data_IF_369328517869
#
_entry.id   IF_369328517869
#
_cell.length_a   1.000
_cell.length_b   1.000
_cell.length_c   1.000
_cell.angle_alpha   90.00
_cell.angle_beta   90.00
_cell.angle_gamma   90.00
#
_symmetry.space_group_name_H-M   'P 1'
#
loop_
_entity.id
_entity.type
_entity.pdbx_description
1 polymer ?
#
# COMPACT_ATOMS: atom_id res chain seq x y z
N UNK A 1 -10.87 1.22 28.31
CA UNK A 1 -10.15 0.63 27.34
C UNK A 1 -9.62 1.81 26.60
N UNK A 2 -8.49 2.01 26.58
CA UNK A 2 -8.11 3.04 25.77
C UNK A 2 -7.78 3.43 24.56
N UNK A 3 -8.62 4.02 23.53
CA UNK A 3 -8.88 4.06 22.35
C UNK A 3 -7.50 5.05 21.94
N UNK A 4 -6.51 4.68 21.32
CA UNK A 4 -5.54 5.62 20.97
C UNK A 4 -5.83 7.07 19.95
N UNK A 5 -5.16 8.06 19.92
CA UNK A 5 -5.53 8.94 19.20
C UNK A 5 -6.29 8.56 17.84
N UNK A 6 -7.19 9.35 17.41
CA UNK A 6 -7.94 8.80 15.97
C UNK A 6 -7.11 10.00 15.11
N UNK A 7 -5.61 9.22 14.72
CA UNK A 7 -4.86 9.96 13.85
C UNK A 7 -5.40 9.42 12.45
N UNK A 8 -6.11 10.43 12.00
CA UNK A 8 -6.73 10.78 10.10
C UNK A 8 -5.91 10.80 9.37
N UNK A 9 -5.97 10.34 8.13
CA UNK A 9 -4.31 10.17 6.80
C UNK A 9 -5.42 11.02 5.80
N UNK A 10 -4.31 11.90 5.45
CA UNK A 10 -4.96 12.86 4.23
C UNK A 10 -5.52 12.36 3.21
N UNK A 11 -6.02 12.98 2.70
CA UNK A 11 -6.46 12.38 1.32
C UNK A 11 -5.85 12.11 0.04
N UNK A 12 -4.96 12.70 -0.04
CA UNK A 12 -3.64 12.95 -1.03
C UNK A 12 -2.84 11.80 -0.84
N UNK A 13 -2.39 10.93 0.32
CA UNK A 13 -2.47 9.59 0.58
C UNK A 13 -3.65 8.56 -0.07
N UNK A 14 -4.67 8.91 -0.09
CA UNK A 14 -5.94 7.78 -0.83
C UNK A 14 -5.09 8.00 -2.49
N UNK A 15 -5.13 8.85 -3.02
CA UNK A 15 -4.83 9.80 -4.29
C UNK A 15 -3.54 8.75 -4.48
N UNK A 16 -2.82 8.97 -3.65
CA UNK A 16 -1.14 8.46 -4.03
C UNK A 16 -1.22 7.21 -3.96
N UNK A 17 -2.29 6.16 -3.46
CA UNK A 17 -2.35 4.50 -3.51
C UNK A 17 -2.93 4.28 -4.89
N UNK A 18 -4.04 4.66 -4.93
CA UNK A 18 -4.65 4.82 -5.98
C UNK A 18 -4.25 4.95 -8.01
N UNK A 19 -3.02 5.36 -7.73
CA UNK A 19 -2.07 5.76 -9.00
C UNK A 19 -1.77 4.86 -9.39
N UNK A 20 -1.29 3.56 -8.73
CA UNK A 20 -0.76 2.30 -9.81
C UNK A 20 -2.04 1.82 -10.03
N UNK A 21 -3.18 1.61 -9.60
CA UNK A 21 -4.47 1.33 -10.35
C UNK A 21 -4.66 1.94 -11.51
N UNK A 22 -4.85 3.17 -11.28
CA UNK A 22 -5.25 4.39 -12.40
C UNK A 22 -4.32 4.15 -13.49
N UNK A 23 -2.75 3.81 -13.41
CA UNK A 23 -2.14 3.52 -14.57
C UNK A 23 -2.12 2.38 -15.61
N UNK A 24 -2.64 1.45 -14.77
CA UNK A 24 -3.35 0.36 -15.56
C UNK A 24 -4.94 0.31 -16.29
N UNK A 25 -5.23 1.18 -15.95
CA UNK A 25 -6.84 1.17 -16.54
C UNK A 25 -7.97 0.40 -15.50
N UNK A 26 -7.46 0.34 -13.83
CA UNK A 26 -8.22 -0.27 -12.95
C UNK A 26 -8.96 0.42 -12.80
N UNK A 27 -10.67 0.47 -12.50
CA UNK A 27 -11.62 0.60 -12.33
C UNK A 27 -11.58 0.53 -10.31
N UNK A 28 -11.10 2.00 -9.97
CA UNK A 28 -11.07 2.07 -8.42
C UNK A 28 -12.14 2.23 -7.72
N UNK A 29 -13.17 2.72 -8.17
CA UNK A 29 -14.20 2.65 -7.42
C UNK A 29 -14.72 1.79 -6.88
N UNK A 30 -15.10 0.04 -6.82
CA UNK A 30 -15.40 -0.91 -6.13
C UNK A 30 -14.53 -1.00 -4.92
N UNK A 31 -13.54 -0.69 -5.14
CA UNK A 31 -12.57 -0.29 -3.77
C UNK A 31 -12.31 0.62 -2.64
N UNK A 32 -12.93 1.87 -3.37
CA UNK A 32 -13.06 2.94 -2.73
C UNK A 32 -14.49 2.59 -1.84
N UNK A 33 -15.24 2.51 -2.85
CA UNK A 33 -16.73 1.82 -2.06
C UNK A 33 -16.57 0.82 -0.70
N UNK A 34 -15.80 -0.55 -1.42
CA UNK A 34 -15.73 -1.10 -0.17
C UNK A 34 -14.40 -1.03 1.11
N UNK A 35 -13.80 0.23 0.60
CA UNK A 35 -12.95 0.72 2.30
C UNK A 35 -13.98 2.11 2.87
N UNK A 36 -15.28 1.88 2.47
CA UNK A 36 -16.28 2.86 2.97
C UNK A 36 -15.57 4.60 2.48
N UNK A 37 -14.85 4.62 1.74
CA UNK A 37 -14.19 6.04 1.39
C UNK A 37 -14.97 6.54 -0.07
N UNK A 38 -15.81 7.55 0.19
CA UNK A 38 -17.03 8.36 -0.81
C UNK A 38 -15.81 8.65 -1.63
N UNK A 39 -16.46 8.62 -2.63
CA UNK A 39 -15.52 9.23 -3.95
C UNK A 39 -15.47 11.17 -4.33
N UNK A 40 -16.18 11.46 -3.92
CA UNK A 40 -16.60 12.97 -3.95
C UNK A 40 -15.20 13.23 -3.06
N UNK A 41 -14.87 12.50 -1.76
CA UNK A 41 -13.26 13.19 -1.33
C UNK A 41 -12.20 13.45 -1.50
N UNK A 42 -12.14 12.73 -2.67
CA UNK A 42 -10.71 12.96 -3.63
C UNK A 42 -10.96 13.97 -4.21
N UNK A 43 -12.12 14.96 -4.17
CA UNK A 43 -11.86 16.45 -4.79
C UNK A 43 -12.12 17.81 -3.49
N UNK A 44 -11.81 17.22 -2.03
CA UNK A 44 -11.79 18.06 -1.60
C UNK A 44 -10.13 18.08 -0.59
N UNK A 45 -9.09 18.36 -1.03
CA UNK A 45 -7.95 18.39 -0.62
C UNK A 45 -7.60 18.26 1.06
N UNK A 46 -8.52 19.04 1.72
CA UNK A 46 -8.48 18.76 3.43
C UNK A 46 -9.12 17.84 4.23
N UNK A 47 -9.74 16.92 3.18
CA UNK A 47 -10.79 15.69 3.38
C UNK A 47 -9.45 14.69 4.10
N UNK A 48 -10.03 13.88 5.11
CA UNK A 48 -9.38 13.12 6.07
C UNK A 48 -10.23 11.92 6.22
N UNK A 49 -9.08 10.89 6.23
CA UNK A 49 -10.00 9.03 5.86
C UNK A 49 -9.49 8.62 7.60
N UNK A 50 -10.20 7.67 7.71
CA UNK A 50 -9.51 6.92 9.32
C UNK A 50 -8.65 5.99 8.41
N UNK A 51 -7.48 5.13 9.59
CA UNK A 51 -6.71 4.59 9.94
C UNK A 51 -7.62 2.97 9.01
N UNK A 52 -8.59 2.82 9.52
CA UNK A 52 -9.61 1.63 9.33
C UNK A 52 -10.04 1.64 7.90
N UNK A 53 -10.40 2.83 7.49
CA UNK A 53 -10.86 3.14 5.71
C UNK A 53 -9.26 2.98 5.01
N UNK A 54 -8.37 3.81 5.50
CA UNK A 54 -7.07 3.63 4.28
C UNK A 54 -6.32 1.90 4.44
N UNK A 55 -6.54 1.40 5.47
CA UNK A 55 -5.87 -0.21 5.90
C UNK A 55 -7.00 -0.73 4.80
N UNK A 56 -8.05 -0.23 4.36
CA UNK A 56 -9.40 -1.31 4.06
C UNK A 56 -9.03 -0.85 2.12
N UNK A 57 -8.68 0.01 1.78
CA UNK A 57 -8.32 0.57 0.92
C UNK A 57 -6.95 -0.22 0.15
N UNK A 58 -5.94 -0.24 1.23
CA UNK A 58 -4.60 -0.65 0.59
C UNK A 58 -4.60 -2.50 0.87
N UNK A 59 -5.91 -2.60 1.41
CA UNK A 59 -6.04 -4.63 0.74
C UNK A 59 -6.52 -4.93 -0.18
N UNK A 60 -7.44 -3.35 -0.41
CA UNK A 60 -8.38 -4.10 -1.50
C UNK A 60 -7.89 -3.90 -3.08
N UNK A 61 -6.56 -2.90 -3.05
CA UNK A 61 -5.67 -2.58 -3.98
C UNK A 61 -4.82 -3.60 -4.16
N UNK A 62 -4.14 -4.58 -2.81
CA UNK A 62 -3.18 -5.34 -3.04
C UNK A 62 -4.23 -6.87 -3.04
N UNK A 63 -5.36 -7.00 -2.98
CA UNK A 63 -6.19 -8.02 -4.09
C UNK A 63 -6.80 -7.42 -5.54
N UNK A 64 -6.97 -6.50 -6.08
CA UNK A 64 -7.07 -6.42 -7.29
C UNK A 64 -5.84 -5.98 -7.88
N UNK A 65 -4.51 -5.66 -7.53
CA UNK A 65 -3.34 -5.28 -8.41
C UNK A 65 -2.32 -6.84 -8.25
N UNK A 66 -2.85 -8.23 -7.40
CA UNK A 66 -1.93 -9.11 -6.89
C UNK A 66 -0.30 -7.96 -6.81
N UNK A 67 -0.14 -7.19 -6.43
CA UNK A 67 1.14 -6.32 -6.48
C UNK A 67 0.63 -5.61 -4.62
N UNK A 68 1.86 -6.23 -3.80
CA UNK A 68 2.31 -5.32 -2.50
C UNK A 68 2.73 -4.35 -2.52
N UNK A 69 3.29 -3.66 -3.62
CA UNK A 69 3.56 -2.54 -3.89
C UNK A 69 2.56 -1.34 -4.06
N UNK A 70 1.40 -2.06 -4.41
CA UNK A 70 -0.20 -1.18 -5.17
C UNK A 70 0.15 -0.44 -6.40
N UNK A 71 1.29 -1.09 -6.93
CA UNK A 71 1.59 -0.90 -8.79
C UNK A 71 2.72 0.38 -8.44
N UNK A 72 2.85 0.51 -7.66
CA UNK A 72 3.84 2.07 -7.72
C UNK A 72 5.10 1.55 -7.59
N UNK A 73 5.78 0.44 -8.10
CA UNK A 73 7.06 0.13 -8.11
C UNK A 73 7.11 -0.33 -9.48
N UNK A 74 8.54 -0.59 -10.31
CA UNK A 74 8.56 -0.52 -11.58
C UNK A 74 8.30 -2.04 -11.83
N UNK A 75 8.17 -2.81 -11.55
CA UNK A 75 7.77 -4.39 -10.82
C UNK A 75 6.68 -4.74 -10.18
N UNK A 76 6.04 -6.06 -10.26
CA UNK A 76 5.02 -6.87 -9.47
C UNK A 76 5.26 -7.50 -8.41
N UNK A 77 4.72 -7.08 -7.25
CA UNK A 77 5.49 -7.84 -6.13
C UNK A 77 4.29 -8.96 -5.62
N UNK A 78 4.50 -10.08 -5.99
CA UNK A 78 3.14 -10.90 -5.17
C UNK A 78 3.61 -10.95 -3.49
N UNK A 79 1.80 -11.05 -3.63
CA UNK A 79 1.56 -11.08 -2.09
C UNK A 79 2.38 -12.36 -1.45
N UNK A 80 3.05 -12.31 -0.43
CA UNK A 80 4.36 -13.22 0.29
C UNK A 80 5.45 -12.64 1.22
N UNK A 81 5.39 -11.98 2.51
CA UNK A 81 5.31 -12.43 3.43
C UNK A 81 6.81 -12.73 3.85
N UNK A 82 8.02 -12.18 3.05
CA UNK A 82 9.35 -12.93 3.34
C UNK A 82 9.94 -11.74 4.36
N UNK A 83 10.12 -10.28 4.72
CA UNK A 83 10.34 -9.67 5.68
C UNK A 83 9.39 -9.88 7.17
N UNK A 84 8.59 -10.01 7.71
CA UNK A 84 7.62 -10.17 8.90
C UNK A 84 8.24 -10.87 9.51
N UNK A 85 8.65 -12.11 9.44
CA UNK A 85 9.79 -13.46 10.55
C UNK A 85 10.18 -13.60 10.38
N UNK A 86 10.97 -12.36 10.06
CA UNK A 86 12.99 -12.34 10.22
C UNK A 86 13.49 -12.01 11.63
N UNK A 87 13.77 -12.45 11.85
CA UNK A 87 14.93 -12.25 13.28
C UNK A 87 15.53 -11.04 12.93
N UNK A 88 15.76 -10.47 12.28
CA UNK A 88 16.58 -8.99 12.25
C UNK A 88 15.98 -8.33 10.69
N UNK A 89 16.35 -7.30 10.73
CA UNK A 89 16.00 -6.47 9.19
C UNK A 89 16.84 -6.88 8.22
N UNK A 90 18.28 -7.15 8.48
CA UNK A 90 19.67 -7.68 7.96
C UNK A 90 18.78 -9.18 7.25
N UNK A 91 18.30 -9.85 7.95
CA UNK A 91 17.82 -10.93 7.35
C UNK A 91 16.29 -10.71 6.76
N UNK A 92 15.51 -9.93 6.77
CA UNK A 92 14.61 -9.71 6.35
C UNK A 92 14.47 -8.84 4.61
N UNK A 93 16.02 -8.17 4.91
CA UNK A 93 16.31 -7.51 3.41
C UNK A 93 17.19 -8.47 2.69
N UNK A 94 17.61 -9.40 3.43
CA UNK A 94 17.85 -10.63 2.45
C UNK A 94 17.29 -11.51 2.03
N UNK A 95 16.64 -11.90 2.59
CA UNK A 95 15.48 -12.49 1.91
C UNK A 95 14.36 -12.18 0.72
N UNK A 96 14.70 -10.68 1.06
CA UNK A 96 13.57 -9.75 0.12
C UNK A 96 14.23 -9.99 -1.11
N UNK A 97 15.58 -9.47 -1.06
CA UNK A 97 16.46 -9.52 -2.26
C UNK A 97 16.08 -10.76 -2.86
N UNK A 98 16.28 -12.18 -2.41
CA UNK A 98 16.27 -13.16 -2.88
C UNK A 98 15.03 -13.82 -3.50
N UNK A 99 13.71 -13.42 -2.60
CA UNK A 99 12.44 -13.25 -2.93
C UNK A 99 11.73 -12.79 -4.53
N UNK A 100 12.36 -11.07 -4.05
CA UNK A 100 12.11 -10.25 -5.02
C UNK A 100 12.72 -9.83 -6.45
N UNK A 101 13.72 -11.13 -5.98
CA UNK A 101 15.23 -10.81 -7.33
C UNK A 101 15.73 -9.34 -7.58
N UNK A 102 15.86 -8.86 -6.51
CA UNK A 102 16.56 -7.22 -6.56
C UNK A 102 17.84 -7.80 -6.65
N UNK A 103 18.42 -7.22 -7.69
CA UNK A 103 19.86 -7.22 -7.68
C UNK A 103 20.69 -6.71 -6.52
N UNK A 104 21.86 -7.95 -5.41
CA UNK A 104 22.31 -7.21 -4.33
C UNK A 104 23.22 -5.66 -4.43
N UNK A 105 21.92 -4.71 -4.22
CA UNK A 105 22.53 -3.69 -3.82
C UNK A 105 23.78 -3.39 -3.55
N UNK A 106 25.36 -2.95 -4.20
CA UNK A 106 26.22 -2.79 -4.17
C UNK A 106 26.39 -2.01 -2.73
N UNK A 107 26.30 -1.85 -1.46
CA UNK A 107 26.48 -1.16 -0.50
C UNK A 107 28.24 -0.94 -1.05
N UNK A 108 28.36 0.07 -1.58
CA UNK A 108 30.01 0.67 -1.59
C UNK A 108 29.95 1.45 -0.26
N UNK A 109 30.37 0.70 0.89
CA UNK A 109 30.60 1.99 1.88
C UNK A 109 31.96 2.56 1.66
#
# INVERSE_FOLDING_TARGET
>A
MPIAPSRTIAIHFVDSALRGARERDIDVWPVLLRAGIPPALLGDSRARVTREQYAALSRGLWDTLDDEFLGLGDFTCKRGLVVLSSPDLATALRRAADFYGFPPCSASI
#
